data_IF_204170544386
#
_entry.id   IF_204170544386
#
_cell.length_a   1.000
_cell.length_b   1.000
_cell.length_c   1.000
_cell.angle_alpha   90.00
_cell.angle_beta   90.00
_cell.angle_gamma   90.00
#
_symmetry.space_group_name_H-M   'P 1'
#
loop_
_entity.id
_entity.type
_entity.pdbx_description
1 polymer ?
#
# COMPACT_ATOMS: atom_id res chain seq x y z
N UNK A 1 -15.43 2.75 -10.13
CA UNK A 1 -14.76 4.65 -11.27
C UNK A 1 -13.70 4.00 -12.27
N UNK A 2 -14.10 4.13 -13.27
CA UNK A 2 -13.23 3.83 -14.55
C UNK A 2 -12.58 5.08 -15.08
N UNK A 3 -11.44 4.82 -14.92
CA UNK A 3 -10.32 6.03 -15.77
C UNK A 3 -10.35 6.02 -17.04
N UNK A 4 -10.75 6.48 -17.59
CA UNK A 4 -10.80 6.30 -19.25
C UNK A 4 -9.52 6.87 -19.91
N UNK A 5 -9.11 5.83 -20.91
CA UNK A 5 -8.05 6.37 -21.74
C UNK A 5 -6.60 6.64 -20.81
N UNK A 6 -6.78 7.30 -19.41
CA UNK A 6 -5.63 7.37 -18.68
C UNK A 6 -4.97 6.26 -17.83
N UNK A 7 -5.77 5.25 -17.93
CA UNK A 7 -5.33 4.23 -17.21
C UNK A 7 -3.98 4.00 -16.78
N UNK A 8 -3.24 3.75 -17.47
CA UNK A 8 -1.27 3.68 -17.60
C UNK A 8 -0.79 4.59 -17.13
N UNK A 9 -1.27 5.79 -17.23
CA UNK A 9 -0.88 7.37 -16.52
C UNK A 9 -1.17 7.22 -15.05
N UNK A 10 -2.12 6.61 -14.68
CA UNK A 10 -2.61 6.46 -13.47
C UNK A 10 -2.10 5.58 -12.44
N UNK A 11 -1.46 4.33 -13.29
CA UNK A 11 -0.99 3.01 -12.56
C UNK A 11 -0.06 2.98 -11.41
N UNK A 12 1.13 3.99 -11.36
CA UNK A 12 1.43 4.66 -9.76
C UNK A 12 0.50 4.35 -9.33
N UNK A 13 -0.29 5.60 -9.17
CA UNK A 13 -1.04 5.79 -7.89
C UNK A 13 -1.88 4.80 -7.66
N UNK A 14 -2.66 4.38 -8.95
CA UNK A 14 -3.90 3.24 -7.95
C UNK A 14 -3.14 2.21 -7.66
N UNK A 15 -2.11 1.63 -7.57
CA UNK A 15 -0.89 1.02 -7.28
C UNK A 15 -0.54 0.94 -5.82
N UNK A 16 -0.02 2.15 -5.62
CA UNK A 16 0.51 3.01 -4.44
C UNK A 16 -0.96 2.89 -3.46
N UNK A 17 -2.05 3.56 -3.85
CA UNK A 17 -3.26 3.24 -3.17
C UNK A 17 -3.83 1.97 -2.71
N UNK A 18 -3.67 0.84 -3.77
CA UNK A 18 -3.96 -0.01 -3.33
C UNK A 18 -3.13 -0.64 -1.83
N UNK A 19 -1.77 -0.02 -2.05
CA UNK A 19 -0.99 -0.92 -0.91
C UNK A 19 -1.13 -0.12 0.32
N UNK A 20 -1.38 0.96 -0.08
CA UNK A 20 -2.35 1.50 1.50
C UNK A 20 -3.31 1.37 1.76
N UNK A 21 -3.91 0.51 1.41
CA UNK A 21 -5.63 0.38 1.76
C UNK A 21 -5.55 -1.45 2.23
N UNK A 22 -4.72 -1.95 1.54
CA UNK A 22 -4.94 -3.50 1.65
C UNK A 22 -3.44 -4.06 2.13
N UNK A 23 -2.85 -3.43 2.75
CA UNK A 23 -1.01 -3.88 2.94
C UNK A 23 -1.00 -3.02 4.24
N UNK A 24 -0.16 -4.00 4.61
CA UNK A 24 0.71 -3.27 5.79
C UNK A 24 2.07 -5.17 6.40
N UNK A 25 2.63 -4.74 7.52
CA UNK A 25 3.58 -5.63 7.82
C UNK A 25 2.79 -6.98 8.01
N UNK A 26 1.69 -7.27 8.55
CA UNK A 26 1.09 -8.28 8.57
C UNK A 26 0.64 -8.60 6.94
N UNK A 27 -0.39 -7.75 6.39
CA UNK A 27 -0.82 -8.58 5.31
C UNK A 27 0.12 -8.29 4.01
N UNK A 28 0.91 -8.71 3.41
CA UNK A 28 1.44 -8.37 2.07
C UNK A 28 0.62 -8.80 0.84
N UNK A 29 1.26 -7.94 0.03
CA UNK A 29 0.53 -8.79 -1.74
C UNK A 29 1.95 -9.16 -2.59
N UNK A 30 1.49 -9.56 -3.45
CA UNK A 30 2.40 -10.05 -4.59
C UNK A 30 1.80 -9.22 -5.42
N UNK A 31 2.66 -9.55 -6.78
CA UNK A 31 2.18 -8.95 -8.37
C UNK A 31 0.72 -9.56 -8.53
N UNK A 32 0.79 -10.73 -8.42
CA UNK A 32 -0.67 -11.11 -9.11
C UNK A 32 -1.31 -10.71 -7.83
N UNK A 33 -1.50 -10.35 -7.14
CA UNK A 33 -2.52 -10.03 -5.97
C UNK A 33 -3.27 -8.36 -6.37
N UNK A 34 -1.97 -7.67 -6.85
CA UNK A 34 -2.43 -6.30 -6.99
C UNK A 34 -3.00 -5.89 -8.17
N UNK A 35 -2.51 -7.06 -9.37
CA UNK A 35 -3.11 -7.04 -10.47
C UNK A 35 -4.67 -7.07 -10.47
N UNK A 36 -4.87 -8.31 -9.73
CA UNK A 36 -6.42 -9.11 -9.45
C UNK A 36 -7.01 -7.47 -8.96
N UNK A 37 -6.38 -6.75 -8.21
CA UNK A 37 -7.13 -5.32 -7.16
C UNK A 37 -6.81 -4.30 -8.02
N UNK A 38 -6.54 -4.43 -9.19
CA UNK A 38 -6.22 -3.06 -10.15
C UNK A 38 -7.32 -3.14 -10.84
N UNK A 39 -7.89 -4.86 -11.55
CA UNK A 39 -8.74 -4.93 -12.24
C UNK A 39 -9.96 -4.90 -11.83
N UNK A 40 -10.23 -5.66 -10.30
CA UNK A 40 -11.30 -5.28 -9.30
C UNK A 40 -12.13 -3.87 -9.11
N UNK A 41 -10.77 -2.78 -8.84
CA UNK A 41 -11.11 -1.50 -8.32
C UNK A 41 -10.47 -0.71 -9.43
N UNK A 42 -10.20 -0.54 -9.90
CA UNK A 42 -10.08 0.00 -10.99
C UNK A 42 -10.39 0.26 -12.63
N UNK A 43 -11.10 -1.28 -12.43
CA UNK A 43 -11.00 -1.77 -14.41
C UNK A 43 -9.61 -1.84 -15.08
N UNK A 44 -8.52 -2.00 -14.42
CA UNK A 44 -7.07 -1.51 -14.98
C UNK A 44 -6.66 -3.00 -15.12
N UNK A 45 -6.15 -3.45 -16.44
CA UNK A 45 -6.08 -4.47 -16.51
C UNK A 45 -4.36 -4.72 -16.99
N UNK A 46 -3.18 -5.16 -16.86
CA UNK A 46 -1.73 -4.91 -16.76
C UNK A 46 -0.97 -6.21 -16.67
N UNK A 47 0.48 -5.86 -16.72
CA UNK A 47 0.93 -8.03 -16.44
C UNK A 47 1.71 -7.15 -16.11
N UNK A 48 2.30 -8.76 -15.56
CA UNK A 48 3.43 -8.30 -14.25
C UNK A 48 4.70 -7.17 -14.34
N UNK A 49 4.89 -7.25 -15.37
CA UNK A 49 6.64 -6.15 -15.63
C UNK A 49 5.77 -4.83 -15.82
N UNK A 50 4.43 -4.46 -15.92
CA UNK A 50 3.95 -3.34 -15.80
C UNK A 50 4.21 -3.36 -14.21
N UNK A 51 3.19 -3.52 -13.65
CA UNK A 51 3.18 -4.16 -12.05
C UNK A 51 4.99 -3.73 -11.97
N UNK A 52 5.41 -4.58 -11.42
CA UNK A 52 7.05 -4.29 -10.98
C UNK A 52 7.80 -3.39 -11.21
N UNK A 53 7.52 -2.70 -12.63
CA UNK A 53 8.57 -1.28 -12.71
C UNK A 53 7.35 -0.23 -11.97
N UNK A 54 6.41 -0.32 -12.16
CA UNK A 54 5.87 0.64 -11.02
C UNK A 54 6.25 0.55 -9.95
N UNK A 55 6.37 -0.34 -9.14
CA UNK A 55 6.47 -0.64 -7.82
C UNK A 55 7.86 -0.12 -7.77
N UNK A 56 8.87 -0.47 -8.35
CA UNK A 56 10.14 -0.06 -8.47
C UNK A 56 9.96 1.63 -8.75
N UNK A 57 9.38 2.08 -9.14
CA UNK A 57 9.03 3.57 -9.60
C UNK A 57 8.77 4.16 -8.15
N UNK A 58 7.52 3.84 -7.79
CA UNK A 58 7.24 4.39 -6.34
C UNK A 58 8.06 4.42 -5.49
N UNK A 59 8.97 3.22 -5.24
CA UNK A 59 10.16 2.81 -4.33
C UNK A 59 11.06 3.84 -4.15
N UNK A 60 12.04 4.17 -5.61
CA UNK A 60 12.85 4.90 -5.99
C UNK A 60 12.62 6.41 -5.76
N UNK A 61 10.96 6.94 -5.71
CA UNK A 61 10.47 8.01 -5.52
C UNK A 61 10.96 8.60 -4.35
N UNK A 62 10.36 7.25 -2.91
CA UNK A 62 10.77 7.29 -2.00
C UNK A 62 9.52 6.92 -0.68
N UNK A 63 8.63 6.73 -1.25
CA UNK A 63 7.80 5.94 -0.60
C UNK A 63 8.34 4.88 0.17
N UNK A 64 8.11 4.52 1.22
CA UNK A 64 8.18 3.75 2.20
C UNK A 64 7.30 1.98 1.67
N UNK A 65 7.91 1.48 0.93
CA UNK A 65 7.24 0.34 0.32
C UNK A 65 8.59 -0.99 0.46
N UNK A 66 7.79 -1.96 1.24
CA UNK A 66 8.63 -3.20 1.71
C UNK A 66 8.46 -4.33 0.69
N UNK A 67 9.54 -5.07 0.75
CA UNK A 67 9.08 -6.12 0.07
C UNK A 67 10.46 -7.14 0.50
N UNK A 68 10.24 -8.41 -0.45
CA UNK A 68 11.34 -9.67 -0.06
C UNK A 68 11.44 -9.94 -1.41
N UNK A 69 12.74 -10.32 -1.23
CA UNK A 69 13.57 -10.91 -2.63
C UNK A 69 14.11 -12.02 -2.13
N UNK A 70 13.90 -12.78 -2.99
CA UNK A 70 14.26 -14.44 -3.42
C UNK A 70 14.97 -14.96 -4.68
N UNK A 71 16.21 -15.60 -4.40
CA UNK A 71 16.49 -15.94 -5.75
C UNK A 71 15.93 -17.24 -6.33
N UNK A 72 16.38 -17.77 -7.39
CA UNK A 72 15.42 -18.78 -7.66
C UNK A 72 16.30 -19.01 -9.09
N UNK A 73 17.09 -20.79 -9.17
CA UNK A 73 18.02 -20.94 -10.22
C UNK A 73 16.73 -21.10 -11.76
N UNK A 74 16.88 -20.62 -12.71
CA UNK A 74 16.58 -21.30 -13.61
C UNK A 74 16.57 -22.54 -14.63
N UNK A 75 16.19 -22.87 -15.47
CA UNK A 75 16.73 -24.36 -16.11
C UNK A 75 17.75 -24.24 -16.86
N UNK A 76 17.93 -23.01 -17.36
CA UNK A 76 19.26 -22.67 -17.80
C UNK A 76 20.58 -22.55 -17.61
N UNK A 77 20.43 -22.48 -15.70
CA UNK A 77 21.43 -22.20 -14.76
C UNK A 77 21.57 -21.00 -14.60
N UNK A 78 20.62 -20.28 -14.84
CA UNK A 78 20.82 -18.34 -14.49
C UNK A 78 20.11 -18.40 -13.51
N UNK A 79 20.30 -17.12 -12.49
CA UNK A 79 19.57 -17.47 -11.31
C UNK A 79 18.67 -15.94 -11.61
N UNK A 80 17.64 -16.13 -11.11
CA UNK A 80 16.43 -14.84 -11.38
C UNK A 80 16.25 -14.63 -9.49
N UNK A 81 16.27 -13.58 -9.77
CA UNK A 81 15.59 -12.50 -8.52
C UNK A 81 14.03 -12.41 -8.77
N UNK A 82 13.15 -13.12 -7.83
CA UNK A 82 11.52 -12.75 -7.00
C UNK A 82 11.69 -11.69 -6.10
N UNK A 83 10.54 -10.94 -6.45
CA UNK A 83 10.09 -10.36 -5.43
C UNK A 83 8.95 -10.15 -4.90
N UNK A 84 8.36 -10.38 -3.83
CA UNK A 84 7.41 -11.08 -2.99
C UNK A 84 6.77 -10.08 -1.96
N UNK A 85 5.24 -10.68 -1.18
CA UNK A 85 5.56 -9.62 0.00
C UNK A 85 5.68 -8.50 -0.30
N UNK A 86 5.39 -7.25 -1.24
CA UNK A 86 4.78 -6.24 -1.15
C UNK A 86 4.05 -6.01 -0.21
N UNK A 87 4.61 -4.25 0.84
CA UNK A 87 3.36 -4.01 1.46
C UNK A 87 4.10 -2.09 1.86
N UNK A 88 3.02 -1.44 1.89
CA UNK A 88 3.13 -0.28 2.35
C UNK A 88 3.45 -0.23 4.01
N UNK A 89 4.79 0.33 4.25
CA UNK A 89 4.75 0.57 5.37
C UNK A 89 4.33 1.79 6.44
N UNK A 90 3.20 2.15 6.86
CA UNK A 90 2.19 2.83 7.59
C UNK A 90 3.24 3.45 8.47
N UNK A 91 3.09 4.63 8.61
CA UNK A 91 3.38 5.60 10.02
C UNK A 91 3.55 4.86 11.12
N UNK A 92 2.31 4.42 11.49
CA UNK A 92 1.28 4.38 12.54
C UNK A 92 0.41 3.05 12.39
N UNK A 93 1.25 1.62 13.31
CA UNK A 93 0.40 0.41 13.23
C UNK A 93 -1.31 1.10 13.45
N UNK A 94 -1.95 -0.03 14.08
CA UNK A 94 -3.61 -0.10 14.50
C UNK A 94 -3.28 -0.14 16.31
N UNK A 95 -2.60 -0.69 16.54
CA UNK A 95 -2.33 -0.40 17.68
C UNK A 95 -1.93 0.67 18.53
N UNK A 96 -0.78 1.59 17.50
CA UNK A 96 -0.42 2.77 18.12
C UNK A 96 -1.74 4.30 17.36
N UNK A 97 -2.27 3.69 16.60
CA UNK A 97 -3.54 4.25 16.38
C UNK A 97 -4.29 4.49 17.36
N UNK A 98 -5.05 3.69 17.95
CA UNK A 98 -5.79 2.82 18.87
C UNK A 98 -5.35 3.43 19.92
N UNK A 99 -4.09 3.85 20.78
CA UNK A 99 -3.09 4.31 21.76
C UNK A 99 -3.81 6.12 21.63
N UNK A 100 -3.55 6.51 20.53
CA UNK A 100 -3.11 7.77 20.59
C UNK A 100 -4.93 8.28 20.22
N UNK A 101 -6.29 7.68 19.92
CA UNK A 101 -7.37 7.58 19.81
C UNK A 101 -8.31 7.51 21.16
N UNK A 102 -7.68 6.55 22.26
CA UNK A 102 -7.91 6.51 23.88
C UNK A 102 -7.26 7.76 24.35
N UNK A 103 -6.49 8.29 24.70
CA UNK A 103 -5.61 9.24 24.66
C UNK A 103 -6.78 10.81 24.42
N UNK A 104 -7.28 10.82 23.36
CA UNK A 104 -7.79 12.01 23.29
C UNK A 104 -9.39 11.82 23.54
N UNK A 105 -9.99 10.74 23.86
CA UNK A 105 -10.97 10.54 24.05
C UNK A 105 -11.41 10.29 25.99
N UNK A 106 -10.15 10.02 26.36
CA UNK A 106 -10.26 10.16 27.91
C UNK A 106 -9.36 11.74 28.46
N UNK A 107 -8.73 12.41 26.93
CA UNK A 107 -8.82 13.81 27.94
C UNK A 107 -9.76 14.60 28.34
N UNK A 108 -9.44 14.71 29.14
CA UNK A 108 -10.28 16.28 29.93
C UNK A 108 -10.07 18.13 29.52
N UNK A 109 -8.79 18.09 28.67
CA UNK A 109 -8.22 19.36 28.17
C UNK A 109 -8.70 19.50 26.94
N UNK A 110 -9.48 18.41 25.81
CA UNK A 110 -9.75 18.85 24.89
C UNK A 110 -11.14 18.81 24.62
N UNK A 111 -12.21 19.99 24.18
CA UNK A 111 -13.74 19.77 23.80
C UNK A 111 -14.31 18.76 22.60
N UNK A 112 -15.22 18.33 23.27
CA UNK A 112 -15.76 17.50 22.47
C UNK A 112 -15.19 17.13 21.14
N UNK A 113 -15.85 18.43 20.38
CA UNK A 113 -15.47 18.33 19.03
C UNK A 113 -14.51 18.55 18.15
N UNK A 114 -13.35 19.39 19.18
CA UNK A 114 -12.22 19.10 18.56
C UNK A 114 -11.42 17.82 18.53
N UNK A 115 -12.02 17.08 19.57
CA UNK A 115 -11.67 15.72 20.20
C UNK A 115 -12.14 14.80 18.43
N UNK A 116 -13.04 15.24 18.06
CA UNK A 116 -14.31 13.84 16.95
C UNK A 116 -12.78 14.39 15.87
N UNK A 117 -12.65 15.82 15.49
CA UNK A 117 -12.12 16.32 14.45
C UNK A 117 -10.64 15.50 14.63
N UNK A 118 -9.82 15.66 15.33
CA UNK A 118 -8.32 14.98 15.72
C UNK A 118 -8.51 12.98 15.69
N UNK A 119 -9.47 12.52 16.22
CA UNK A 119 -9.85 11.17 16.08
C UNK A 119 -10.16 10.86 14.56
N UNK A 120 -10.51 11.53 14.05
CA UNK A 120 -11.33 11.32 12.68
C UNK A 120 -9.81 11.41 11.32
N UNK A 121 -8.49 12.62 11.76
CA UNK A 121 -7.13 12.91 11.01
C UNK A 121 -6.55 11.62 11.48
N UNK A 122 -6.28 11.50 12.86
CA UNK A 122 -5.54 9.88 13.18
C UNK A 122 -5.90 9.15 12.52
N UNK A 123 -7.33 8.22 12.21
CA UNK A 123 -7.66 7.79 11.83
C UNK A 123 -7.82 7.32 10.44
N UNK A 124 -7.21 8.45 9.45
CA UNK A 124 -7.26 8.53 8.48
C UNK A 124 -5.01 8.67 8.24
N UNK A 125 -4.39 8.10 9.26
CA UNK A 125 -2.99 7.91 9.20
C UNK A 125 -2.87 6.60 8.81
N UNK A 126 -3.89 5.57 9.05
CA UNK A 126 -3.81 3.99 8.73
C UNK A 126 -3.38 3.44 7.57
#
# INVERSE_FOLDING_TARGET
>A
MAYPTSGKKMLNICILDILKKYTDCDHTMDQKDIIAKLKEDYDITVDRKSVKANLNCLVDYGYDIEYTETEREKKDGTKETLTSNWYYNHEFDDAELRMMIDSILFSKTIPAGQASQLIDKIAGLS
#
